data_IF_208972428847
#
_entry.id   IF_208972428847
#
_cell.length_a   1.000
_cell.length_b   1.000
_cell.length_c   1.000
_cell.angle_alpha   90.00
_cell.angle_beta   90.00
_cell.angle_gamma   90.00
#
_symmetry.space_group_name_H-M   'P 1'
#
loop_
_entity.id
_entity.type
_entity.pdbx_description
1 polymer ?
#
# COMPACT_ATOMS: atom_id res chain seq x y z
N UNK A 1 2.23 8.22 -6.65
CA UNK A 1 3.39 7.12 -7.16
C UNK A 1 2.76 6.03 -7.95
N UNK A 2 1.68 5.92 -8.20
CA UNK A 2 0.97 4.99 -9.37
C UNK A 2 1.74 5.91 -11.38
N UNK A 3 1.45 7.30 -11.08
CA UNK A 3 2.67 7.87 -12.21
C UNK A 3 3.93 6.97 -11.86
N UNK A 4 4.82 7.92 -11.10
CA UNK A 4 6.06 7.19 -10.88
C UNK A 4 6.42 5.88 -11.10
N UNK A 5 5.68 4.42 -10.95
CA UNK A 5 5.75 3.45 -11.19
C UNK A 5 5.65 3.30 -12.74
N UNK A 6 4.61 3.27 -13.64
CA UNK A 6 4.91 3.74 -14.88
C UNK A 6 5.83 3.81 -15.67
N UNK A 7 6.71 4.86 -15.23
CA UNK A 7 7.96 5.32 -15.68
C UNK A 7 9.01 4.47 -15.47
N UNK A 8 9.27 3.71 -14.19
CA UNK A 8 10.10 2.64 -13.93
C UNK A 8 9.97 1.49 -14.08
N UNK A 9 8.73 1.08 -15.10
CA UNK A 9 8.19 -0.17 -15.24
C UNK A 9 8.45 -1.10 -16.48
N UNK A 10 8.70 -2.03 -16.81
CA UNK A 10 9.07 -3.08 -17.98
C UNK A 10 7.46 -3.56 -18.68
N UNK A 11 7.05 -3.51 -19.89
CA UNK A 11 5.66 -4.14 -20.05
C UNK A 11 6.20 -6.01 -19.98
N UNK A 12 5.32 -6.78 -19.01
CA UNK A 12 6.01 -7.91 -19.23
C UNK A 12 4.51 -9.02 -19.30
N UNK A 13 4.37 -10.17 -19.05
CA UNK A 13 3.69 -11.50 -19.18
C UNK A 13 3.84 -12.20 -17.93
N UNK A 14 2.72 -12.00 -17.03
CA UNK A 14 2.53 -12.55 -15.90
C UNK A 14 1.55 -14.22 -15.78
N UNK A 15 2.07 -15.58 -15.38
CA UNK A 15 1.45 -16.39 -15.00
C UNK A 15 0.95 -16.43 -13.30
N UNK A 16 -0.17 -16.25 -13.21
CA UNK A 16 -0.64 -16.09 -12.09
C UNK A 16 -1.73 -17.14 -10.83
N UNK A 17 -1.71 -17.61 -10.05
CA UNK A 17 -2.42 -19.16 -9.79
C UNK A 17 -3.83 -18.69 -9.42
N UNK A 18 -4.74 -19.13 -9.52
CA UNK A 18 -6.14 -18.60 -9.66
C UNK A 18 -6.50 -19.40 -8.73
N UNK A 19 -6.30 -18.90 -7.41
CA UNK A 19 -6.41 -19.30 -6.08
C UNK A 19 -7.44 -18.46 -5.02
N UNK A 20 -8.64 -18.74 -4.12
CA UNK A 20 -8.37 -17.41 -3.47
C UNK A 20 -7.21 -16.99 -2.27
N UNK A 21 -6.85 -15.90 -1.98
CA UNK A 21 -5.97 -15.56 -1.45
C UNK A 21 -5.78 -16.12 -0.19
N UNK A 22 -6.89 -16.92 0.59
CA UNK A 22 -6.91 -17.00 1.95
C UNK A 22 -6.21 -18.46 1.64
N UNK A 23 -6.73 -19.37 0.47
CA UNK A 23 -6.11 -20.78 0.00
C UNK A 23 -4.38 -20.53 -0.19
N UNK A 24 -4.38 -19.37 -0.58
CA UNK A 24 -2.51 -19.35 -0.86
C UNK A 24 -2.04 -18.79 0.53
N UNK A 25 -2.52 -18.01 1.62
CA UNK A 25 -1.98 -17.93 2.99
C UNK A 25 -2.14 -19.14 3.75
N UNK A 26 -2.95 -19.80 3.45
CA UNK A 26 -2.98 -21.42 4.32
C UNK A 26 -2.10 -22.43 3.72
N UNK A 27 -2.21 -22.49 3.12
CA UNK A 27 -1.20 -23.94 1.80
C UNK A 27 0.01 -23.64 0.70
N UNK A 28 0.10 -22.28 0.92
CA UNK A 28 1.52 -21.74 -0.17
C UNK A 28 2.56 -20.93 0.49
N UNK A 29 3.55 -21.91 0.80
CA UNK A 29 4.85 -21.38 1.55
C UNK A 29 6.17 -21.10 -0.14
N UNK A 30 6.76 -20.56 0.21
CA UNK A 30 8.18 -20.35 -0.81
C UNK A 30 8.66 -21.78 -1.31
N UNK A 31 8.69 -22.41 -0.50
CA UNK A 31 8.84 -23.90 -1.12
C UNK A 31 7.65 -24.38 -2.26
N UNK A 32 6.87 -24.30 -2.00
CA UNK A 32 5.62 -25.31 -3.02
C UNK A 32 5.56 -23.87 -3.67
N UNK A 33 5.77 -22.66 -3.90
CA UNK A 33 5.43 -21.62 -4.96
C UNK A 33 7.31 -22.06 -5.84
N UNK A 34 8.26 -23.12 -5.48
CA UNK A 34 9.31 -23.02 -6.05
C UNK A 34 8.92 -24.21 -7.10
N UNK A 35 8.29 -25.40 -6.06
CA UNK A 35 7.93 -26.60 -6.31
C UNK A 35 6.76 -26.23 -7.77
N UNK A 36 6.00 -25.60 -7.76
CA UNK A 36 5.35 -24.90 -9.01
C UNK A 36 6.10 -24.75 -9.83
N UNK A 37 6.78 -24.17 -9.69
CA UNK A 37 7.98 -23.35 -10.73
C UNK A 37 8.73 -24.86 -11.50
N UNK A 38 9.31 -25.46 -10.50
CA UNK A 38 9.79 -26.52 -11.24
C UNK A 38 8.73 -27.46 -12.17
N UNK A 39 7.84 -27.78 -11.71
CA UNK A 39 6.69 -28.73 -12.52
C UNK A 39 6.33 -27.91 -13.74
N UNK A 40 6.27 -26.37 -13.77
CA UNK A 40 6.10 -25.92 -15.32
C UNK A 40 7.34 -26.01 -15.84
N UNK A 41 8.70 -26.05 -15.43
CA UNK A 41 9.73 -25.98 -16.22
C UNK A 41 9.83 -27.57 -16.41
N UNK A 42 9.38 -28.63 -15.88
CA UNK A 42 9.44 -30.06 -16.56
C UNK A 42 8.56 -30.01 -17.75
N UNK A 43 7.14 -29.55 -17.61
CA UNK A 43 6.15 -29.53 -18.19
C UNK A 43 6.58 -28.86 -19.79
N UNK A 44 7.53 -27.99 -19.61
CA UNK A 44 7.75 -26.93 -20.65
C UNK A 44 9.42 -28.10 -21.20
N UNK A 45 9.92 -28.28 -20.35
CA UNK A 45 10.75 -29.58 -21.10
C UNK A 45 10.44 -30.64 -22.28
N UNK A 46 9.29 -31.26 -21.42
CA UNK A 46 8.42 -32.31 -22.48
C UNK A 46 7.25 -31.83 -23.35
N UNK A 47 6.77 -30.41 -23.48
CA UNK A 47 6.58 -29.98 -24.73
C UNK A 47 7.45 -29.91 -25.78
N UNK A 48 8.95 -29.65 -25.57
CA UNK A 48 9.81 -29.21 -26.33
C UNK A 48 11.22 -28.37 -26.08
N UNK A 49 11.98 -28.27 -26.71
CA UNK A 49 13.08 -27.02 -26.35
C UNK A 49 12.74 -25.42 -26.58
N UNK A 50 11.26 -25.13 -27.73
CA UNK A 50 10.83 -24.17 -27.37
C UNK A 50 10.01 -23.54 -25.86
N UNK A 51 9.33 -24.58 -25.44
CA UNK A 51 8.83 -24.18 -24.00
C UNK A 51 9.46 -23.87 -23.14
N UNK A 52 10.57 -24.93 -23.37
CA UNK A 52 12.11 -24.93 -22.31
C UNK A 52 12.01 -23.37 -22.60
N UNK A 53 12.76 -23.13 -23.48
CA UNK A 53 13.68 -21.65 -23.89
C UNK A 53 12.50 -20.34 -23.42
N UNK A 54 11.20 -20.40 -23.57
CA UNK A 54 10.55 -19.54 -23.66
C UNK A 54 10.07 -19.68 -21.93
N UNK A 55 10.31 -20.86 -20.98
CA UNK A 55 9.86 -20.51 -19.49
C UNK A 55 11.14 -20.21 -18.84
N UNK A 56 11.73 -20.08 -19.51
CA UNK A 56 13.24 -20.01 -18.31
C UNK A 56 13.12 -18.29 -18.23
N UNK A 57 12.62 -17.60 -18.65
CA UNK A 57 12.22 -16.04 -18.21
C UNK A 57 11.59 -16.02 -17.05
N UNK A 58 10.49 -16.75 -16.95
CA UNK A 58 9.67 -16.66 -15.79
C UNK A 58 10.54 -16.81 -14.37
N UNK A 59 10.14 -15.79 -13.58
CA UNK A 59 10.05 -15.95 -12.01
C UNK A 59 9.39 -15.61 -11.28
N UNK A 60 9.52 -16.26 -10.25
CA UNK A 60 8.48 -15.69 -9.31
C UNK A 60 8.60 -14.46 -9.12
N UNK A 61 7.62 -13.76 -9.26
CA UNK A 61 7.72 -11.92 -8.85
C UNK A 61 6.18 -11.33 -8.90
N UNK A 62 5.19 -10.51 -8.29
CA UNK A 62 4.17 -10.02 -8.12
C UNK A 62 4.08 -8.52 -8.95
N UNK A 63 3.44 -8.51 -9.39
CA UNK A 63 3.30 -7.06 -10.29
C UNK A 63 2.87 -6.03 -9.32
N UNK A 64 2.74 -5.07 -9.58
CA UNK A 64 2.49 -3.93 -8.88
C UNK A 64 1.37 -2.52 -9.08
N UNK A 65 0.60 -3.01 -10.66
CA UNK A 65 -0.64 -2.87 -11.05
C UNK A 65 -1.41 -3.17 -10.93
N UNK A 66 -1.67 -4.62 -10.75
CA UNK A 66 -2.84 -5.64 -10.78
C UNK A 66 -3.24 -6.23 -9.52
N UNK A 67 -4.05 -7.29 -9.67
CA UNK A 67 -4.74 -7.96 -8.51
C UNK A 67 -3.91 -9.20 -8.27
N UNK A 68 -2.69 -9.76 -8.60
CA UNK A 68 -2.11 -10.89 -8.87
C UNK A 68 -1.55 -11.11 -7.64
N UNK A 69 -2.11 -11.95 -6.85
CA UNK A 69 -1.18 -12.39 -5.97
C UNK A 69 -0.37 -14.22 -5.96
N UNK A 70 0.82 -13.88 -4.97
CA UNK A 70 1.82 -15.25 -5.01
C UNK A 70 0.90 -16.09 -4.97
N UNK A 71 1.37 -16.90 -5.15
CA UNK A 71 2.53 -17.75 -6.57
C UNK A 71 2.01 -16.64 -7.64
N UNK A 72 2.71 -15.85 -8.12
CA UNK A 72 3.05 -15.21 -9.58
C UNK A 72 4.34 -15.42 -10.43
N UNK A 73 4.32 -15.88 -11.78
CA UNK A 73 5.60 -15.97 -12.42
C UNK A 73 5.27 -14.84 -13.35
N UNK A 74 6.43 -14.28 -13.08
CA UNK A 74 6.55 -12.20 -14.46
C UNK A 74 7.89 -12.92 -15.45
N UNK A 75 7.77 -12.41 -16.40
CA UNK A 75 8.72 -12.25 -17.63
C UNK A 75 8.51 -11.54 -18.47
N UNK A 76 9.74 -10.66 -18.62
CA UNK A 76 9.91 -9.22 -19.49
C UNK A 76 10.04 -9.23 -20.66
N UNK A 77 10.85 -10.50 -21.19
CA UNK A 77 11.11 -10.46 -22.72
C UNK A 77 9.75 -10.62 -23.11
N UNK A 78 10.15 -10.15 -24.89
CA UNK A 78 8.82 -10.69 -25.80
C UNK A 78 8.85 -12.37 -25.58
N UNK A 79 7.07 -12.96 -25.16
CA UNK A 79 7.01 -13.88 -25.05
C UNK A 79 6.13 -14.26 -26.42
N UNK A 80 6.14 -15.30 -26.81
CA UNK A 80 5.04 -15.58 -27.52
C UNK A 80 3.60 -16.35 -26.42
N UNK A 81 2.53 -15.40 -26.25
CA UNK A 81 1.43 -15.72 -25.21
C UNK A 81 0.70 -16.78 -25.43
N UNK A 82 0.56 -17.84 -26.83
CA UNK A 82 -0.24 -18.18 -27.71
C UNK A 82 0.35 -19.59 -27.11
N UNK A 83 2.06 -19.43 -26.94
CA UNK A 83 2.88 -20.49 -26.31
C UNK A 83 3.20 -20.70 -24.87
N UNK A 84 2.66 -19.89 -23.90
CA UNK A 84 2.14 -20.01 -22.48
C UNK A 84 0.56 -20.63 -22.77
N UNK A 85 -0.48 -19.88 -23.30
CA UNK A 85 -1.39 -20.64 -23.02
C UNK A 85 -1.52 -21.83 -23.38
N UNK A 86 -1.02 -22.58 -24.03
CA UNK A 86 -0.65 -24.18 -24.11
C UNK A 86 0.01 -24.57 -22.67
N UNK A 87 1.05 -24.12 -22.60
CA UNK A 87 1.87 -24.60 -21.16
C UNK A 87 0.71 -24.79 -20.03
N UNK A 88 0.28 -23.50 -19.87
CA UNK A 88 -0.92 -23.31 -18.39
C UNK A 88 -2.18 -24.25 -19.02
N UNK A 89 -2.51 -24.21 -20.16
CA UNK A 89 -3.84 -25.50 -20.00
C UNK A 89 -3.60 -26.35 -20.18
N UNK A 90 -2.03 -27.12 -20.13
CA UNK A 90 -1.13 -28.23 -19.88
C UNK A 90 -1.14 -28.52 -18.54
N UNK A 91 -0.64 -27.72 -17.75
CA UNK A 91 -0.73 -27.98 -16.32
C UNK A 91 -1.61 -28.00 -15.60
N UNK A 92 -3.02 -27.16 -16.17
CA UNK A 92 -4.22 -27.47 -15.51
C UNK A 92 -4.93 -29.23 -16.20
N UNK A 93 -4.29 -29.64 -17.03
CA UNK A 93 -4.91 -31.02 -17.38
C UNK A 93 -4.25 -31.95 -16.64
N UNK A 94 -2.54 -31.79 -16.26
CA UNK A 94 -1.75 -32.66 -15.16
C UNK A 94 -1.98 -32.70 -13.90
N UNK A 95 -3.15 -31.29 -13.33
CA UNK A 95 -3.29 -31.24 -12.25
C UNK A 95 -2.66 -30.53 -11.44
N UNK A 96 -1.42 -29.76 -11.62
CA UNK A 96 -0.31 -28.80 -11.22
C UNK A 96 -1.39 -27.53 -10.81
N UNK A 97 -2.46 -27.39 -10.97
CA UNK A 97 -2.66 -25.86 -11.00
C UNK A 97 -4.07 -25.19 -11.73
N UNK A 98 -4.80 -24.20 -11.12
CA UNK A 98 -5.36 -23.79 -12.69
C UNK A 98 -4.50 -21.97 -12.57
N UNK A 99 -4.22 -21.63 -13.72
CA UNK A 99 -3.47 -20.06 -13.72
C UNK A 99 -3.95 -19.09 -15.22
N UNK A 100 -4.13 -17.70 -14.15
CA UNK A 100 -4.65 -16.66 -15.05
C UNK A 100 -3.21 -16.47 -16.08
N UNK A 101 -3.23 -15.55 -17.36
CA UNK A 101 -2.31 -14.78 -18.13
C UNK A 101 -2.26 -13.77 -18.54
N UNK A 102 -2.07 -12.57 -17.94
CA UNK A 102 -2.06 -11.46 -17.99
C UNK A 102 -1.01 -10.56 -18.54
N UNK A 103 -1.13 -9.71 -19.85
CA UNK A 103 0.06 -8.14 -19.52
C UNK A 103 0.04 -7.21 -18.28
N UNK A 104 0.61 -6.96 -17.78
CA UNK A 104 1.12 -6.00 -17.13
C UNK A 104 2.25 -5.13 -16.84
N UNK A 105 2.39 -4.37 -15.93
CA UNK A 105 4.05 -3.60 -16.25
C UNK A 105 4.65 -4.48 -14.84
N UNK A 106 5.69 -4.83 -14.83
CA UNK A 106 6.89 -5.05 -13.90
C UNK A 106 7.68 -4.32 -13.85
N UNK A 107 8.02 -3.87 -12.43
CA UNK A 107 9.32 -3.70 -11.84
C UNK A 107 10.55 -4.26 -11.70
N UNK A 108 11.53 -3.62 -11.96
CA UNK A 108 12.43 -3.92 -12.17
C UNK A 108 13.01 -4.60 -10.62
N UNK A 109 13.18 -5.78 -10.42
CA UNK A 109 14.23 -6.60 -9.35
C UNK A 109 15.15 -6.43 -9.48
N UNK A 110 15.83 -5.69 -8.11
CA UNK A 110 17.48 -5.07 -8.27
C UNK A 110 18.18 -6.37 -7.98
N UNK A 111 18.86 -7.30 -9.08
CA UNK A 111 19.74 -8.16 -8.56
C UNK A 111 19.48 -9.32 -9.94
N UNK A 112 20.54 -10.13 -9.78
CA UNK A 112 20.51 -11.09 -10.94
C UNK A 112 20.18 -12.97 -9.97
N UNK A 113 19.12 -12.61 -9.05
CA UNK A 113 18.11 -13.44 -8.30
C UNK A 113 17.24 -13.06 -7.63
N UNK A 114 16.11 -12.53 -8.19
CA UNK A 114 15.09 -12.16 -7.44
C UNK A 114 14.03 -13.25 -7.15
N UNK A 115 14.25 -14.62 -7.11
CA UNK A 115 13.65 -15.47 -6.26
C UNK A 115 14.12 -16.09 -4.97
N UNK A 116 13.79 -14.83 -3.66
CA UNK A 116 13.98 -14.83 -2.53
C UNK A 116 12.67 -15.09 -1.51
N UNK A 117 13.38 -16.17 -0.35
CA UNK A 117 11.88 -16.63 0.22
C UNK A 117 11.60 -15.13 0.76
N UNK A 118 12.72 -14.29 1.07
CA UNK A 118 12.56 -13.14 1.32
C UNK A 118 11.18 -12.11 0.81
N UNK A 119 11.94 -12.15 -0.58
CA UNK A 119 11.32 -11.50 -1.63
C UNK A 119 9.82 -11.91 -1.64
N UNK A 120 9.37 -12.91 -1.80
CA UNK A 120 8.20 -13.43 -1.26
C UNK A 120 7.00 -13.18 -0.17
N UNK A 121 7.62 -13.64 0.47
CA UNK A 121 7.37 -12.58 2.20
C UNK A 121 6.81 -11.39 1.91
N UNK A 122 8.04 -10.53 1.18
CA UNK A 122 7.62 -9.02 1.14
C UNK A 122 5.92 -9.03 0.10
N UNK A 123 6.36 -10.16 -1.16
CA UNK A 123 5.11 -9.71 -1.80
C UNK A 123 3.76 -10.46 -1.41
N UNK A 124 3.80 -11.55 -0.03
CA UNK A 124 2.45 -11.53 0.44
C UNK A 124 2.60 -10.53 1.91
N UNK A 125 3.25 -9.67 1.70
CA UNK A 125 2.78 -8.61 2.64
C UNK A 125 2.22 -7.37 2.04
N UNK A 126 2.51 -7.43 0.69
CA UNK A 126 2.01 -6.47 -0.29
C UNK A 126 0.59 -6.94 -0.41
N UNK A 127 0.35 -8.16 -0.77
CA UNK A 127 -0.93 -8.83 -0.77
C UNK A 127 -1.85 -8.54 -0.29
N UNK A 128 -1.40 -8.80 1.22
CA UNK A 128 -2.22 -8.81 2.61
C UNK A 128 -2.76 -7.54 2.52
N UNK A 129 -1.89 -6.12 2.20
CA UNK A 129 -2.23 -4.77 2.52
C UNK A 129 -2.96 -4.16 1.83
N UNK A 130 -3.53 -4.83 0.49
CA UNK A 130 -4.04 -4.27 -0.45
C UNK A 130 -5.32 -5.25 -1.44
N UNK A 131 -5.37 -6.65 -1.02
CA UNK A 131 -5.93 -7.26 -1.60
C UNK A 131 -7.23 -7.12 -1.03
N UNK A 132 -7.42 -7.07 -0.42
CA UNK A 132 -9.21 -6.89 0.15
C UNK A 132 -9.77 -6.22 0.00
N UNK A 133 -9.14 -4.83 -0.31
CA UNK A 133 -10.22 -3.64 -0.70
C UNK A 133 -10.87 -3.94 -2.07
N UNK A 134 -9.81 -4.72 -3.14
CA UNK A 134 -10.76 -5.66 -4.25
C UNK A 134 -11.59 -6.09 -4.35
N UNK A 135 -11.55 -7.41 -2.92
CA UNK A 135 -12.75 -8.29 -3.48
C UNK A 135 -13.69 -7.55 -2.06
N UNK A 136 -13.34 -6.93 -1.51
CA UNK A 136 -14.80 -6.20 -0.63
C UNK A 136 -15.71 -5.09 -1.41
N UNK A 137 -15.20 -4.57 -2.58
CA UNK A 137 -15.21 -3.24 -3.44
C UNK A 137 -15.41 -1.88 -3.05
N UNK A 138 -14.61 -2.07 -2.29
CA UNK A 138 -14.10 -0.51 -1.60
C UNK A 138 -13.44 -0.32 -2.70
N UNK A 139 -13.64 0.83 -3.54
CA UNK A 139 -13.70 1.50 -4.49
C UNK A 139 -13.22 2.74 -3.71
N UNK A 140 -11.76 3.63 -3.60
CA UNK A 140 -11.23 4.57 -3.13
C UNK A 140 -12.19 5.92 -4.12
N UNK A 141 -13.34 5.68 -3.32
CA UNK A 141 -14.39 7.03 -4.22
C UNK A 141 -14.52 8.54 -3.27
N UNK A 142 -14.24 9.26 -3.50
CA UNK A 142 -14.78 10.75 -2.66
C UNK A 142 -16.05 9.88 -2.07
N UNK A 143 -15.63 9.89 -0.40
CA UNK A 143 -16.86 9.90 0.75
C UNK A 143 -17.95 10.95 0.53
N UNK A 144 -18.97 9.95 0.28
CA UNK A 144 -20.57 10.50 0.56
C UNK A 144 -20.95 11.05 1.61
N UNK A 145 -19.98 11.71 2.84
CA UNK A 145 -20.53 12.39 4.18
C UNK A 145 -21.97 12.52 4.25
N UNK A 146 -22.42 12.06 5.09
CA UNK A 146 -23.77 12.38 5.42
C UNK A 146 -24.08 13.93 5.11
N UNK A 147 -25.36 14.18 4.74
CA UNK A 147 -25.73 15.59 3.97
C UNK A 147 -25.67 16.37 5.28
N UNK A 148 -25.93 16.00 6.68
CA UNK A 148 -25.75 16.67 7.71
C UNK A 148 -24.19 17.40 7.91
N UNK A 149 -23.23 16.48 7.72
CA UNK A 149 -21.79 16.89 7.70
C UNK A 149 -21.55 17.61 6.18
N UNK A 150 -21.70 17.68 5.19
CA UNK A 150 -21.58 18.69 4.25
C UNK A 150 -21.83 19.69 5.02
N UNK A 151 -23.12 20.28 4.83
CA UNK A 151 -24.32 21.63 5.75
C UNK A 151 -23.52 22.03 6.64
N UNK A 152 -23.21 21.23 7.78
CA UNK A 152 -22.42 22.15 8.67
C UNK A 152 -21.38 22.47 7.96
N UNK A 153 -20.51 21.76 7.55
CA UNK A 153 -18.86 22.03 6.88
C UNK A 153 -19.31 23.88 5.97
N UNK A 154 -20.18 23.68 5.38
CA UNK A 154 -20.50 24.42 4.42
C UNK A 154 -20.90 25.89 5.89
N UNK A 155 -22.09 25.66 6.62
CA UNK A 155 -22.42 26.79 7.17
C UNK A 155 -21.10 27.18 8.23
N UNK A 156 -20.45 26.17 8.62
CA UNK A 156 -19.60 26.54 9.45
C UNK A 156 -18.18 27.95 8.43
N UNK A 157 -17.82 27.09 7.36
CA UNK A 157 -17.17 27.99 6.40
C UNK A 157 -17.51 29.31 6.28
N UNK A 158 -18.80 29.42 6.40
CA UNK A 158 -19.08 30.77 5.72
C UNK A 158 -19.39 31.64 6.93
N UNK A 159 -19.82 31.33 8.05
CA UNK A 159 -19.55 32.08 9.28
C UNK A 159 -17.97 32.57 9.75
N UNK A 160 -17.50 31.37 10.09
CA UNK A 160 -15.69 31.37 10.49
C UNK A 160 -15.11 31.64 9.76
N UNK A 161 -14.85 31.35 8.24
CA UNK A 161 -13.60 31.24 7.55
C UNK A 161 -13.73 32.52 6.19
N UNK A 162 -15.06 32.47 5.38
CA UNK A 162 -15.75 33.36 4.70
C UNK A 162 -15.51 34.96 4.79
N UNK A 163 -16.18 35.69 6.09
CA UNK A 163 -15.75 37.21 6.55
C UNK A 163 -14.69 37.29 6.38
N UNK A 164 -13.60 36.62 7.02
CA UNK A 164 -11.86 37.06 6.78
C UNK A 164 -11.60 36.77 4.94
N UNK A 165 -11.47 35.69 4.29
CA UNK A 165 -11.68 36.03 2.80
C UNK A 165 -12.07 37.00 2.47
N UNK A 166 -13.38 37.32 2.48
CA UNK A 166 -14.17 38.55 1.85
C UNK A 166 -13.62 39.55 1.95
N UNK A 167 -13.32 39.88 3.57
CA UNK A 167 -12.89 41.10 4.45
C UNK A 167 -11.31 41.55 3.38
N UNK A 168 -10.33 40.40 3.08
CA UNK A 168 -8.99 40.65 2.16
C UNK A 168 -9.45 40.95 0.95
N UNK A 169 -10.09 40.26 0.20
CA UNK A 169 -10.79 40.87 -0.90
C UNK A 169 -10.88 41.88 -1.03
N UNK A 170 -12.05 42.37 0.02
CA UNK A 170 -12.50 44.00 -0.19
C UNK A 170 -10.87 45.19 0.13
N UNK A 171 -10.08 45.01 0.78
CA UNK A 171 -9.14 45.16 1.48
C UNK A 171 -7.80 45.02 1.73
N UNK A 172 -7.26 45.37 0.03
CA UNK A 172 -6.09 45.10 -0.28
C UNK A 172 -4.81 45.61 0.36
N UNK A 173 -4.47 46.00 1.18
CA UNK A 173 -2.96 46.31 2.03
C UNK A 173 -1.82 45.87 1.40
N UNK A 174 -0.48 46.72 1.68
CA UNK A 174 0.44 46.09 0.89
C UNK A 174 1.48 46.09 1.93
N UNK A 175 2.41 45.25 2.80
CA UNK A 175 3.19 44.82 3.54
C UNK A 175 3.28 43.66 4.49
N UNK A 176 4.68 43.41 5.23
CA UNK A 176 4.75 42.62 6.38
C UNK A 176 3.73 42.07 7.26
N UNK A 177 3.47 43.19 7.56
CA UNK A 177 2.62 43.17 8.92
C UNK A 177 1.11 43.19 8.76
N UNK A 178 0.53 43.19 7.47
CA UNK A 178 -0.88 42.93 7.41
C UNK A 178 -0.58 41.63 6.81
N UNK A 179 0.29 40.57 5.77
CA UNK A 179 0.89 39.39 5.51
C UNK A 179 0.60 38.45 7.21
N UNK A 180 1.35 39.07 8.01
CA UNK A 180 1.40 38.04 9.23
C UNK A 180 0.03 38.00 10.35
N UNK A 181 -0.78 39.14 10.03
CA UNK A 181 -2.32 39.58 10.85
C UNK A 181 -3.39 38.88 9.74
N UNK A 182 -2.63 38.10 8.60
CA UNK A 182 -4.14 37.93 7.78
C UNK A 182 -3.72 36.57 8.10
N UNK A 183 -2.87 36.00 8.33
CA UNK A 183 -2.19 34.64 8.53
C UNK A 183 -2.50 33.80 9.70
N UNK A 184 -2.46 34.89 10.77
CA UNK A 184 -2.80 34.61 12.20
C UNK A 184 -4.12 34.61 12.61
N UNK A 185 -5.04 35.24 11.47
CA UNK A 185 -6.39 35.49 11.95
C UNK A 185 -7.23 34.41 10.87
N UNK A 186 -6.78 34.41 9.90
CA UNK A 186 -7.20 32.62 8.97
C UNK A 186 -6.71 31.52 10.01
N UNK A 187 -5.86 31.55 10.66
CA UNK A 187 -5.36 30.14 11.14
C UNK A 187 -6.25 30.44 12.77
N UNK A 188 -6.76 31.16 13.23
CA UNK A 188 -7.52 30.98 14.56
C UNK A 188 -8.84 30.57 13.89
N UNK A 189 -9.76 31.37 12.74
CA UNK A 189 -10.46 31.08 12.10
C UNK A 189 -10.90 29.78 11.50
N UNK A 190 -9.89 29.02 11.03
CA UNK A 190 -9.64 27.89 10.53
C UNK A 190 -9.90 26.63 11.88
N UNK A 191 -8.89 27.71 12.73
CA UNK A 191 -9.07 26.23 14.28
C UNK A 191 -10.42 26.41 14.65
N UNK A 192 -11.05 27.47 14.75
CA UNK A 192 -12.57 27.26 15.22
C UNK A 192 -13.19 26.25 14.23
N UNK A 193 -13.06 26.44 12.96
CA UNK A 193 -13.97 25.90 12.22
C UNK A 193 -14.25 24.28 12.12
N UNK A 194 -12.70 23.66 12.35
CA UNK A 194 -12.01 22.92 12.81
C UNK A 194 -12.76 22.08 13.90
N UNK A 195 -12.17 22.75 14.92
CA UNK A 195 -13.16 22.35 16.47
C UNK A 195 -14.24 22.07 16.53
N UNK A 196 -15.08 22.99 15.70
CA UNK A 196 -16.78 22.33 15.07
C UNK A 196 -17.30 21.86 14.35
N UNK A 197 -16.14 21.21 13.48
CA UNK A 197 -16.41 20.37 12.55
C UNK A 197 -15.86 19.09 13.10
N UNK A 198 -15.20 18.91 14.19
CA UNK A 198 -14.79 17.95 14.64
C UNK A 198 -16.04 17.81 16.33
N UNK A 199 -16.55 18.87 16.52
CA UNK A 199 -17.88 18.19 17.15
C UNK A 199 -19.07 17.55 16.57
N UNK A 200 -19.32 17.98 15.45
CA UNK A 200 -20.36 17.36 14.45
C UNK A 200 -19.88 16.41 14.37
N UNK A 201 -18.73 15.73 13.53
CA UNK A 201 -18.60 14.53 13.25
C UNK A 201 -18.18 13.52 14.72
N UNK A 202 -18.10 14.27 15.82
CA UNK A 202 -18.12 12.98 17.05
C UNK A 202 -19.75 12.87 17.21
N UNK A 203 -20.45 14.00 16.99
CA UNK A 203 -21.96 13.81 17.00
C UNK A 203 -22.46 12.50 16.23
N UNK A 204 -22.06 12.64 14.92
CA UNK A 204 -22.90 11.72 14.33
C UNK A 204 -22.27 10.41 14.14
N UNK A 205 -20.90 10.39 14.56
CA UNK A 205 -20.29 8.72 15.07
C UNK A 205 -20.72 7.94 15.94
N UNK A 206 -21.28 8.94 16.71
CA UNK A 206 -21.49 8.50 18.24
C UNK A 206 -23.21 7.92 18.20
N UNK A 207 -23.88 8.65 17.03
CA UNK A 207 -25.36 8.62 16.79
C UNK A 207 -25.62 7.01 15.81
N UNK A 208 -24.86 7.50 14.58
CA UNK A 208 -25.37 6.03 13.55
C UNK A 208 -24.78 5.27 14.33
N UNK A 209 -26.04 3.97 13.86
CA UNK A 209 -25.54 2.51 14.68
C UNK A 209 -24.99 1.67 13.39
N UNK A 210 -23.78 1.34 13.12
CA UNK A 210 -22.96 0.52 12.72
C UNK A 210 -23.72 -0.87 11.90
N UNK A 211 -25.09 -0.85 12.55
CA UNK A 211 -25.83 -2.14 11.84
C UNK A 211 -26.66 -1.50 11.08
N UNK A 212 -26.73 -0.47 10.48
CA UNK A 212 -27.64 -0.08 9.79
C UNK A 212 -26.85 0.58 8.59
N UNK A 213 -25.41 0.19 8.43
CA UNK A 213 -24.22 1.30 7.67
C UNK A 213 -24.04 0.14 6.63
N UNK A 214 -23.66 0.30 5.23
CA UNK A 214 -23.26 -1.31 4.54
C UNK A 214 -21.16 -1.17 4.73
N UNK A 215 -20.87 -1.91 4.65
CA UNK A 215 -19.12 -2.27 4.42
C UNK A 215 -18.45 -0.91 4.16
N UNK A 216 -18.66 -0.69 2.75
CA UNK A 216 -17.92 0.81 2.31
C UNK A 216 -18.13 1.33 2.98
N UNK A 217 -19.37 1.97 3.23
CA UNK A 217 -19.61 3.03 4.57
C UNK A 217 -19.24 2.95 5.76
N UNK A 218 -19.03 1.76 6.24
CA UNK A 218 -17.85 1.31 7.56
C UNK A 218 -17.03 1.91 7.94
N UNK A 219 -16.43 1.40 6.77
CA UNK A 219 -14.88 1.55 6.86
C UNK A 219 -14.36 3.39 6.77
N UNK A 220 -15.23 3.98 6.22
CA UNK A 220 -15.15 5.33 6.04
C UNK A 220 -15.32 5.45 8.14
N UNK A 221 -16.19 5.54 8.38
CA UNK A 221 -16.79 5.68 9.84
C UNK A 221 -15.53 5.28 10.80
N UNK A 222 -14.92 4.12 10.71
CA UNK A 222 -14.12 3.81 10.95
C UNK A 222 -12.60 4.75 11.05
N UNK A 223 -12.41 4.78 9.83
CA UNK A 223 -11.25 5.78 9.64
C UNK A 223 -12.02 7.07 10.23
N UNK A 224 -12.41 7.65 10.11
CA UNK A 224 -13.45 9.25 10.97
C UNK A 224 -13.04 8.67 12.99
N UNK A 225 -13.49 7.88 12.67
CA UNK A 225 -13.20 7.42 14.30
C UNK A 225 -11.87 7.16 15.03
N UNK A 226 -11.08 6.43 14.35
CA UNK A 226 -9.46 6.41 14.53
C UNK A 226 -8.72 7.73 14.12
N UNK A 227 -9.50 8.75 13.29
CA UNK A 227 -8.50 10.32 13.34
C UNK A 227 -9.01 10.99 14.37
N UNK A 228 -10.11 11.17 14.91
CA UNK A 228 -10.63 11.41 16.00
C UNK A 228 -10.27 11.11 17.50
N UNK A 229 -9.89 9.44 17.23
CA UNK A 229 -9.83 8.58 18.73
C UNK A 229 -10.89 8.31 19.54
N UNK A 230 -12.18 8.27 19.06
CA UNK A 230 -13.22 8.75 19.63
C UNK A 230 -14.33 6.93 18.74
N UNK A 231 -14.81 6.17 19.37
CA UNK A 231 -15.96 5.23 18.95
C UNK A 231 -14.85 3.78 18.48
N UNK A 232 -14.03 4.32 18.15
CA UNK A 232 -12.47 3.22 17.41
C UNK A 232 -13.04 2.17 17.84
N UNK A 233 -13.54 1.14 18.89
CA UNK A 233 -13.26 -0.29 19.14
C UNK A 233 -14.78 -0.50 18.24
N UNK A 234 -16.19 0.48 18.69
CA UNK A 234 -17.60 0.52 17.73
C UNK A 234 -17.07 0.07 16.38
N UNK A 235 -16.74 1.01 16.08
CA UNK A 235 -16.13 1.20 14.46
C UNK A 235 -15.51 0.48 13.77
N UNK A 236 -14.45 -0.34 14.36
CA UNK A 236 -13.51 -1.26 14.05
C UNK A 236 -14.30 -2.83 14.23
N UNK A 237 -14.91 -3.06 15.13
CA UNK A 237 -15.72 -4.62 15.39
C UNK A 237 -16.85 -4.50 14.29
N UNK A 238 -17.27 -3.54 14.24
CA UNK A 238 -18.60 -3.31 13.00
C UNK A 238 -17.77 -4.20 11.63
N UNK A 239 -17.05 -3.27 11.58
CA UNK A 239 -16.17 -3.92 10.16
C UNK A 239 -15.77 -5.27 10.14
N UNK A 240 -14.63 -5.28 11.43
CA UNK A 240 -13.98 -6.26 11.39
C UNK A 240 -15.23 -7.83 11.39
N UNK A 241 -16.15 -7.74 12.11
CA UNK A 241 -17.20 -8.68 12.16
C UNK A 241 -17.81 -9.00 10.47
N UNK A 242 -17.76 -8.39 9.52
CA UNK A 242 -18.19 -8.54 8.24
C UNK A 242 -17.00 -9.26 7.35
N UNK A 243 -15.82 -9.38 8.00
CA UNK A 243 -14.67 -9.95 7.02
C UNK A 243 -14.08 -11.36 7.99
N UNK A 244 -14.52 -12.55 7.00
CA UNK A 244 -14.40 -13.76 7.13
C UNK A 244 -12.84 -14.11 7.30
N UNK A 245 -12.01 -13.20 6.67
CA UNK A 245 -10.44 -13.76 6.63
C UNK A 245 -9.56 -12.96 7.89
N UNK A 246 -8.56 -13.35 8.59
CA UNK A 246 -7.43 -13.10 9.28
C UNK A 246 -6.83 -11.92 8.47
N UNK A 247 -6.57 -12.00 7.36
CA UNK A 247 -5.93 -10.95 6.48
C UNK A 247 -6.17 -10.03 6.15
N UNK A 248 -7.82 -10.13 5.87
CA UNK A 248 -8.89 -9.09 5.33
C UNK A 248 -8.97 -8.36 6.80
N UNK A 249 -8.86 -8.45 7.76
CA UNK A 249 -8.52 -7.79 9.42
C UNK A 249 -7.66 -6.95 9.48
N UNK A 250 -6.79 -7.78 8.90
CA UNK A 250 -5.33 -7.25 9.10
C UNK A 250 -4.86 -6.14 8.10
N UNK A 251 -5.49 -6.04 6.85
CA UNK A 251 -5.46 -4.69 5.68
C UNK A 251 -6.52 -4.17 6.09
N UNK A 252 -7.39 -4.70 6.96
CA UNK A 252 -8.35 -2.88 7.59
C UNK A 252 -7.59 -2.28 8.55
N UNK A 253 -6.95 -2.95 9.44
CA UNK A 253 -5.86 -2.17 10.50
C UNK A 253 -4.78 -1.34 9.58
N UNK A 254 -4.47 -1.68 8.68
CA UNK A 254 -3.35 -1.09 7.48
C UNK A 254 -4.04 -0.13 6.96
N UNK A 255 -5.35 -0.32 6.51
CA UNK A 255 -5.77 1.40 5.78
C UNK A 255 -6.13 2.09 7.16
N UNK A 256 -6.66 2.13 7.61
CA UNK A 256 -7.20 2.53 9.48
C UNK A 256 -6.08 3.53 9.62
N UNK A 257 -4.85 2.79 9.47
CA UNK A 257 -3.54 3.21 9.97
C UNK A 257 -2.77 4.29 8.98
N UNK A 258 -2.80 3.80 7.64
CA UNK A 258 -2.39 4.57 6.48
C UNK A 258 -2.92 6.46 6.97
N UNK A 259 -4.34 6.01 7.08
CA UNK A 259 -5.18 7.46 7.13
C UNK A 259 -4.86 8.49 7.84
N UNK A 260 -4.61 8.05 9.21
CA UNK A 260 -4.44 9.01 10.40
C UNK A 260 -2.53 9.44 10.07
N UNK A 261 -1.56 8.93 9.69
CA UNK A 261 -0.76 9.41 9.44
C UNK A 261 0.42 8.85 10.50
N UNK A 262 0.24 7.63 11.43
CA UNK A 262 0.85 7.21 12.49
C UNK A 262 0.70 7.85 14.02
N UNK A 263 -0.01 9.21 13.85
CA UNK A 263 0.39 9.60 15.13
C UNK A 263 -0.70 10.32 16.06
N UNK A 264 -2.11 8.91 15.53
CA UNK A 264 -3.48 8.98 16.26
C UNK A 264 -3.60 8.50 17.64
N UNK A 265 -4.41 8.50 18.58
CA UNK A 265 -5.08 8.16 20.03
C UNK A 265 -5.40 6.90 19.70
N UNK A 266 -5.40 6.35 18.35
CA UNK A 266 -6.10 5.10 18.07
C UNK A 266 -4.73 3.55 17.61
N UNK A 267 -4.39 4.68 17.67
CA UNK A 267 -2.95 3.53 17.75
C UNK A 267 -2.71 2.38 18.24
N UNK A 268 -2.55 2.82 19.67
CA UNK A 268 -2.25 1.33 20.65
C UNK A 268 -3.56 0.57 20.12
N UNK A 269 -4.90 1.02 19.99
CA UNK A 269 -5.74 -0.39 20.41
C UNK A 269 -5.51 -0.93 18.75
N UNK A 270 -5.45 -0.65 17.54
CA UNK A 270 -4.90 -0.88 16.28
C UNK A 270 -3.63 -1.73 16.75
N UNK A 271 -2.50 -1.66 17.07
CA UNK A 271 -1.70 -2.44 17.59
C UNK A 271 -1.64 -3.95 18.08
N UNK A 272 -2.76 -3.60 19.24
CA UNK A 272 -2.70 -4.50 20.27
C UNK A 272 -3.85 -5.84 19.21
N UNK A 273 -5.04 -4.87 18.76
CA UNK A 273 -5.39 -5.55 17.40
C UNK A 273 -4.80 -6.49 16.33
N UNK A 274 -3.90 -6.20 15.80
CA UNK A 274 -2.73 -6.58 15.10
C UNK A 274 -2.02 -8.03 15.46
N UNK A 275 -1.84 -8.00 16.26
CA UNK A 275 -0.93 -8.45 17.23
C UNK A 275 -1.95 -9.93 17.84
N UNK A 276 -3.13 -9.54 18.08
CA UNK A 276 -3.80 -10.28 18.06
C UNK A 276 -4.60 -11.72 16.72
N UNK A 277 -3.95 -10.36 15.66
CA UNK A 277 -4.40 -11.36 14.15
C UNK A 277 -2.98 -12.18 13.82
N UNK A 278 -1.78 -11.52 13.98
CA UNK A 278 -0.66 -12.46 14.23
C UNK A 278 -0.64 -13.95 14.70
N UNK A 279 -0.93 -13.79 16.43
CA UNK A 279 -1.49 -15.15 17.07
C UNK A 279 -2.30 -16.16 16.53
N UNK A 280 -3.52 -15.44 16.04
CA UNK A 280 -4.54 -16.07 15.66
C UNK A 280 -4.00 -16.89 13.94
N UNK A 281 -3.42 -16.04 13.27
CA UNK A 281 -2.86 -16.93 12.14
C UNK A 281 -1.60 -18.11 12.33
N UNK A 282 -1.22 -17.83 13.80
CA UNK A 282 -0.23 -19.53 13.98
C UNK A 282 -0.61 -20.33 13.69
N UNK A 283 -2.08 -20.62 13.54
CA UNK A 283 -2.84 -22.08 13.63
C UNK A 283 -3.63 -22.00 12.47
N UNK A 284 -3.75 -21.15 11.33
CA UNK A 284 -4.18 -21.33 10.09
C UNK A 284 -3.02 -21.11 8.95
N UNK A 285 -2.49 -19.89 9.07
CA UNK A 285 -1.19 -19.83 7.70
C UNK A 285 -0.19 -20.36 7.99
N UNK A 286 0.86 -20.41 6.78
CA UNK A 286 2.02 -20.82 6.50
C UNK A 286 3.16 -20.15 7.35
N UNK A 287 4.37 -20.15 7.38
CA UNK A 287 5.10 -19.30 8.18
C UNK A 287 5.26 -18.31 7.70
N UNK A 288 5.88 -18.38 6.05
CA UNK A 288 5.49 -17.47 5.33
C UNK A 288 4.40 -16.47 5.68
N UNK A 289 3.22 -16.41 5.18
CA UNK A 289 2.17 -15.51 5.79
C UNK A 289 1.97 -15.52 6.69
N UNK A 290 2.67 -15.59 7.79
CA UNK A 290 2.59 -14.83 9.10
C UNK A 290 3.88 -14.40 9.66
N UNK A 291 5.12 -14.39 8.46
CA UNK A 291 6.06 -13.33 8.28
C UNK A 291 5.53 -12.51 7.56
N UNK A 292 4.97 -12.89 6.76
CA UNK A 292 4.62 -11.51 5.70
C UNK A 292 3.28 -10.42 6.63
N UNK A 293 2.67 -11.03 7.82
CA UNK A 293 1.72 -10.55 8.30
C UNK A 293 2.57 -9.62 9.29
N UNK A 294 3.91 -10.05 9.83
CA UNK A 294 4.34 -9.71 11.13
C UNK A 294 5.51 -7.82 9.96
N UNK A 295 5.73 -8.40 8.68
CA UNK A 295 6.17 -7.23 8.36
C UNK A 295 5.14 -5.75 7.95
N UNK A 296 3.92 -6.26 7.77
CA UNK A 296 3.08 -5.37 8.01
C UNK A 296 3.02 -4.67 8.68
N UNK A 297 2.62 -5.43 10.15
CA UNK A 297 3.14 -4.74 11.61
C UNK A 297 4.32 -4.15 11.46
N UNK A 298 5.14 -4.58 11.70
CA UNK A 298 6.05 -3.85 11.45
C UNK A 298 6.21 -2.44 10.77
N UNK A 299 6.35 -2.47 9.87
CA UNK A 299 6.17 -1.67 9.07
C UNK A 299 5.19 -0.13 9.08
N UNK A 300 4.02 -0.71 9.51
CA UNK A 300 3.15 0.31 10.25
C UNK A 300 4.08 0.89 11.97
N UNK A 301 4.27 0.14 12.08
CA UNK A 301 4.95 0.18 13.82
C UNK A 301 6.01 1.54 13.47
N UNK A 302 7.12 1.16 12.15
CA UNK A 302 7.66 2.47 12.01
C UNK A 302 6.77 3.99 11.57
N UNK A 303 7.74 4.84 12.11
CA UNK A 303 7.43 6.41 12.01
C UNK A 303 7.57 6.50 10.57
N UNK A 304 6.97 7.46 9.82
CA UNK A 304 6.73 7.87 8.57
C UNK A 304 8.14 8.60 8.08
N UNK A 305 9.26 9.13 9.04
CA UNK A 305 10.42 9.18 9.10
C UNK A 305 11.65 8.81 9.29
N UNK A 306 11.21 7.45 10.19
CA UNK A 306 12.62 6.29 9.81
C UNK A 306 12.95 5.56 8.27
N UNK A 307 11.74 5.73 7.46
CA UNK A 307 12.66 5.46 6.41
C UNK A 307 13.17 6.26 5.59
N UNK A 308 13.47 7.49 5.88
CA UNK A 308 14.20 8.71 5.43
C UNK A 308 15.50 8.98 5.78
N UNK A 309 15.88 7.95 6.97
CA UNK A 309 17.18 8.29 7.94
C UNK A 309 18.33 7.05 6.37
N UNK A 310 18.12 6.02 6.00
CA UNK A 310 18.75 5.24 5.47
C UNK A 310 19.12 5.85 3.73
N UNK A 311 18.46 6.86 3.29
CA UNK A 311 18.41 7.62 2.77
C UNK A 311 19.47 8.99 2.87
N UNK A 312 19.54 9.01 4.22
CA UNK A 312 20.75 10.52 4.37
C UNK A 312 22.03 9.42 4.82
N UNK A 313 22.29 8.30 5.27
CA UNK A 313 23.25 7.50 5.52
C UNK A 313 24.25 6.93 4.46
N UNK A 314 23.77 7.31 2.92
CA UNK A 314 24.23 6.99 2.33
C UNK A 314 25.12 7.79 2.04
N UNK A 315 26.51 7.59 3.32
CA UNK A 315 27.80 8.35 3.09
C UNK A 315 27.97 8.15 1.99
N UNK A 316 28.44 9.58 0.83
CA UNK A 316 28.76 9.20 -0.21
C UNK A 316 30.44 8.80 0.42
N UNK A 317 30.59 7.82 0.30
CA UNK A 317 32.51 7.24 0.29
C UNK A 317 32.60 8.07 -1.21
N UNK A 318 33.46 9.52 -0.98
CA UNK A 318 34.20 10.13 -1.89
C UNK A 318 35.15 9.95 -2.33
N UNK A 319 35.53 9.96 -3.27
CA UNK A 319 37.08 9.37 -4.36
C UNK A 319 38.30 10.24 -2.98
N UNK A 320 38.77 9.13 -3.09
CA UNK A 320 40.17 10.01 -2.91
C UNK A 320 40.99 10.68 -3.41
N UNK A 321 41.13 12.07 -2.98
CA UNK A 321 41.82 13.02 -3.56
C UNK A 321 43.37 12.57 -4.03
N UNK A 322 43.73 11.80 -4.73
CA UNK A 322 45.18 11.80 -5.21
C UNK A 322 45.31 13.34 -6.24
N UNK A 323 46.31 14.26 -5.18
CA UNK A 323 46.74 15.40 -6.04
C UNK A 323 47.70 14.99 -6.57
N UNK A 324 47.85 15.47 -7.97
CA UNK A 324 48.94 15.47 -9.11
C UNK A 324 49.72 16.96 -8.69
N UNK A 325 51.06 16.86 -8.56
CA UNK A 325 52.12 17.98 -8.48
C UNK A 325 51.85 19.01 -9.60
N UNK A 326 51.64 20.19 -9.21
CA UNK A 326 52.33 20.92 -10.37
C UNK A 326 53.09 21.82 -9.50
N UNK A 327 54.42 22.26 -9.73
CA UNK A 327 55.71 22.60 -9.85
C UNK A 327 55.97 23.72 -10.37
N UNK A 328 56.03 24.86 -10.19
CA UNK A 328 56.73 26.02 -11.35
C UNK A 328 56.30 26.41 -12.63
N UNK A 329 55.82 27.68 -12.75
CA UNK A 329 56.65 28.80 -13.33
C UNK A 329 55.85 29.93 -12.78
N UNK A 330 56.45 31.23 -11.93
CA UNK A 330 58.00 32.06 -12.51
C UNK A 330 57.68 33.05 -13.76
N UNK A 331 56.98 34.11 -12.99
CA UNK A 331 57.08 35.38 -13.60
C UNK A 331 57.24 36.62 -13.03
N UNK A 332 58.48 36.93 -13.07
CA UNK A 332 59.33 38.26 -12.53
C UNK A 332 58.71 39.67 -12.59
N UNK A 333 58.44 40.17 -11.73
CA UNK A 333 58.28 41.72 -11.48
C UNK A 333 59.73 42.41 -12.17
N UNK A 334 59.07 43.20 -13.46
CA UNK A 334 59.75 44.78 -13.53
C UNK A 334 58.64 45.71 -14.22
#
# INVERSE_FOLDING_TARGET
MRQLLVECSDPGLVVTLEEEFEHVLKNVDFEVARGLQSQFAELAHELGREFEELWRGFHLEVTNDGNDFPPSFGNRDTVDEEKVKVLVARAQEKGIGRFSIRDTLLLPQGGPTPETRDQFIHDLADAIRYSSWYEIQCDRRPLTFPESMERNRQQIMEEYVYPDLRRRAQEPMVGYKWVQESIERLRKSLEEADTRSQAVMEYELSRIDPAQVELEDKVHWAVLACSLGREVEKWFTACAKELPHIYQRAALIAELWGSFRSVGRARPFLQERFKELIEESAALYTDDARQAMRQVYDELCQSPWDRRSGLLDKKEEGPENETPDSKNAGIDDD
#
